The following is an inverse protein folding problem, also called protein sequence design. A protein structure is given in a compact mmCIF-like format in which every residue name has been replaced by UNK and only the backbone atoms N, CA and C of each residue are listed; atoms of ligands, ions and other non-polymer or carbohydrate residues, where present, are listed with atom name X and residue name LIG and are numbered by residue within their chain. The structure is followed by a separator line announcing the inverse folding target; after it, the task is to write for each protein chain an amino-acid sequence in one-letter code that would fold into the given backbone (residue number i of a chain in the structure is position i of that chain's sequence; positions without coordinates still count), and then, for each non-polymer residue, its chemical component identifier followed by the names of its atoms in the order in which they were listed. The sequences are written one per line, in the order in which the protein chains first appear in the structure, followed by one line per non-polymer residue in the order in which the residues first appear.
data_IF_010764552255
#
_entry.id   IF_010764552255
#
_cell.length_a   1.000
_cell.length_b   1.000
_cell.length_c   1.000
_cell.angle_alpha   90.00
_cell.angle_beta   90.00
_cell.angle_gamma   90.00
#
_symmetry.space_group_name_H-M   'P 1'
#
loop_
_entity.id
_entity.type
_entity.pdbx_description
1 polymer ?
#
# COMPACT_ATOMS: atom_id res chain seq x y z
N UNK A 1 -5.39 11.74 23.32
CA UNK A 1 -6.39 11.27 22.21
C UNK A 1 -5.08 11.44 20.89
N UNK A 2 -5.02 10.41 20.50
CA UNK A 2 -3.88 10.53 19.35
C UNK A 2 -4.81 10.45 17.80
N UNK A 3 -4.12 11.41 17.11
CA UNK A 3 -4.95 12.34 16.02
C UNK A 3 -3.75 11.76 14.68
N UNK A 4 -3.47 10.54 14.81
CA UNK A 4 -3.02 10.14 14.02
C UNK A 4 -3.27 9.99 12.32
N UNK A 5 -3.20 10.65 11.65
CA UNK A 5 -3.60 10.42 10.43
C UNK A 5 -3.19 9.43 9.60
N UNK A 6 -4.12 9.29 8.31
CA UNK A 6 -4.04 7.70 7.60
C UNK A 6 -3.02 8.09 6.47
N UNK A 7 -2.16 7.52 6.31
CA UNK A 7 -1.81 7.76 4.91
C UNK A 7 -1.96 6.48 3.69
N UNK A 8 -1.70 6.79 2.48
CA UNK A 8 -1.98 5.41 1.30
C UNK A 8 -0.59 5.68 0.78
N UNK A 9 -0.10 4.47 1.20
CA UNK A 9 0.89 4.36 0.01
C UNK A 9 0.91 3.81 -1.40
N UNK A 10 1.23 3.70 -2.41
CA UNK A 10 0.90 3.29 -3.71
C UNK A 10 1.83 3.06 -4.33
N UNK A 11 2.25 1.84 -5.10
CA UNK A 11 2.83 1.50 -5.78
C UNK A 11 2.21 1.15 -7.76
N UNK A 12 2.77 1.94 -8.26
CA UNK A 12 2.27 1.95 -9.61
C UNK A 12 2.92 0.87 -10.57
N UNK A 13 2.07 0.30 -11.22
CA UNK A 13 2.13 -0.87 -12.54
C UNK A 13 1.50 -0.70 -13.30
N UNK A 14 2.31 -0.41 -15.18
CA UNK A 14 1.70 -0.23 -15.97
C UNK A 14 2.39 -0.97 -17.11
N UNK A 15 1.87 -1.25 -18.02
CA UNK A 15 2.09 -2.42 -19.11
C UNK A 15 0.75 -3.34 -19.31
N UNK A 16 0.91 -4.57 -19.99
CA UNK A 16 0.16 -5.07 -20.47
C UNK A 16 -0.25 -6.24 -19.80
N UNK A 17 0.88 -6.35 -18.50
CA UNK A 17 0.72 -7.11 -17.29
C UNK A 17 0.60 -6.41 -15.80
N UNK A 18 -0.02 -5.22 -16.11
CA UNK A 18 -0.25 -4.45 -14.96
C UNK A 18 -1.16 -4.84 -14.40
N UNK A 19 -2.17 -5.57 -14.48
CA UNK A 19 -3.02 -6.01 -13.87
C UNK A 19 -2.61 -7.79 -12.59
N UNK A 20 -2.13 -8.25 -13.34
CA UNK A 20 -0.64 -9.37 -12.80
C UNK A 20 0.20 -9.16 -12.18
N UNK A 21 0.40 -8.17 -12.33
CA UNK A 21 1.65 -7.50 -11.32
C UNK A 21 1.26 -7.28 -10.07
N UNK A 22 0.05 -6.54 -10.01
CA UNK A 22 -0.67 -5.38 -8.69
C UNK A 22 -1.52 -6.52 -8.49
N UNK A 23 -1.92 -7.31 -8.50
CA UNK A 23 -2.48 -8.44 -7.94
C UNK A 23 -1.30 -9.56 -7.01
N UNK A 24 -0.02 -9.92 -7.79
CA UNK A 24 0.73 -10.48 -7.12
C UNK A 24 0.91 -9.64 -6.55
N UNK A 25 1.46 -8.33 -6.11
CA UNK A 25 1.96 -7.48 -5.32
C UNK A 25 0.73 -7.53 -3.82
N UNK A 26 -0.31 -7.34 -4.07
CA UNK A 26 -1.29 -6.80 -3.37
C UNK A 26 -1.59 -8.24 -2.35
N UNK A 27 -1.03 -9.09 -2.75
CA UNK A 27 -0.85 -10.95 -1.79
C UNK A 27 0.68 -10.12 -1.16
N UNK A 28 1.49 -9.95 -1.64
CA UNK A 28 2.44 -10.15 -0.98
C UNK A 28 2.31 -8.83 0.45
N UNK A 29 1.92 -7.68 0.17
CA UNK A 29 1.52 -6.58 0.78
C UNK A 29 0.24 -7.17 1.89
N UNK A 30 -0.44 -8.07 1.48
CA UNK A 30 -1.33 -8.77 2.73
C UNK A 30 -0.94 -9.96 3.42
N UNK A 31 0.15 -10.76 3.17
CA UNK A 31 1.27 -11.44 4.35
C UNK A 31 2.05 -11.01 4.72
N UNK A 32 2.64 -9.70 4.10
CA UNK A 32 3.64 -9.28 5.10
C UNK A 32 2.55 -8.17 6.09
N UNK A 33 1.42 -7.53 6.25
CA UNK A 33 0.63 -7.26 7.31
C UNK A 33 0.17 -8.59 8.10
N UNK A 34 -0.15 -9.73 7.87
CA UNK A 34 -0.72 -10.94 8.42
C UNK A 34 0.32 -11.54 9.66
N UNK A 35 1.88 -11.04 9.38
CA UNK A 35 2.94 -11.11 10.19
C UNK A 35 3.48 -10.08 10.58
N UNK A 36 3.06 -8.72 10.66
CA UNK A 36 3.72 -7.68 11.03
C UNK A 36 3.17 -7.04 12.69
N UNK A 37 3.57 -6.84 13.38
CA UNK A 37 3.83 -6.84 14.84
C UNK A 37 3.13 -5.53 15.31
N UNK A 38 3.49 -4.63 14.40
CA UNK A 38 2.68 -3.30 14.97
C UNK A 38 1.57 -2.57 13.85
N UNK A 39 1.23 -4.18 13.47
CA UNK A 39 -0.28 -3.77 12.69
C UNK A 39 -1.31 -2.85 13.48
N UNK A 40 -1.83 -1.93 12.90
CA UNK A 40 -3.38 -0.63 13.38
C UNK A 40 -4.49 -0.80 12.60
N UNK A 41 -5.53 -0.48 12.61
CA UNK A 41 -6.68 -0.57 12.37
C UNK A 41 -6.66 0.07 10.72
N UNK A 42 -6.08 0.67 10.83
CA UNK A 42 -5.26 1.46 9.42
C UNK A 42 -4.90 0.96 8.30
N UNK A 43 -4.43 -0.08 8.54
CA UNK A 43 -3.58 -0.95 7.71
C UNK A 43 -4.84 -1.88 7.07
N UNK A 44 -4.69 -1.62 5.27
CA UNK A 44 -5.50 -1.83 4.72
C UNK A 44 -5.38 -1.87 3.32
N UNK A 45 -5.15 -2.85 2.58
CA UNK A 45 -4.35 -3.47 1.34
C UNK A 45 -5.76 -3.32 0.12
N UNK A 46 -5.47 -2.54 -0.80
CA UNK A 46 -6.52 -1.97 -1.77
C UNK A 46 -5.22 -2.49 -3.47
N UNK A 47 -6.29 -2.39 -4.21
CA UNK A 47 -6.45 -2.12 -5.92
C UNK A 47 -6.63 -1.47 -6.35
N UNK A 48 -6.27 -0.72 -7.19
CA UNK A 48 -7.11 0.37 -8.11
C UNK A 48 -6.47 0.28 -9.62
N UNK A 49 -7.91 0.23 -10.62
CA UNK A 49 -7.41 0.48 -11.86
C UNK A 49 -7.26 1.35 -12.06
N UNK A 50 -6.44 2.10 -12.56
CA UNK A 50 -6.72 3.93 -13.06
C UNK A 50 -6.98 3.89 -14.44
N UNK A 51 -6.34 3.36 -15.40
CA UNK A 51 -6.75 3.10 -16.77
C UNK A 51 -6.23 1.44 -16.97
N UNK A 52 -6.76 1.09 -18.70
CA UNK A 52 -6.47 0.23 -19.21
C UNK A 52 -5.29 -0.88 -18.76
N UNK A 53 -4.14 -0.01 -19.08
CA UNK A 53 -2.92 -0.68 -18.71
C UNK A 53 -1.78 -0.21 -17.67
N UNK A 54 -2.60 0.13 -16.08
CA UNK A 54 -1.80 1.17 -15.32
C UNK A 54 -3.00 0.61 -14.02
N UNK A 55 -2.23 -0.19 -13.25
CA UNK A 55 -3.00 -0.36 -11.66
C UNK A 55 -1.82 0.13 -10.85
N UNK A 56 -2.43 0.29 -9.79
CA UNK A 56 -1.79 0.63 -8.34
C UNK A 56 -2.21 -0.22 -7.25
N UNK A 57 -1.39 -0.44 -6.69
CA UNK A 57 -1.37 -1.12 -5.00
C UNK A 57 -1.57 -0.23 -4.23
N UNK A 58 -2.47 -0.16 -3.49
CA UNK A 58 -2.23 0.49 -2.09
C UNK A 58 -2.19 0.15 -0.82
N UNK A 59 -1.50 0.75 0.18
CA UNK A 59 -1.58 0.35 1.64
C UNK A 59 -2.14 1.19 2.28
N UNK A 60 -2.78 1.59 2.86
CA UNK A 60 -2.96 2.60 3.77
C UNK A 60 -2.69 2.61 5.59
N UNK A 61 -2.10 3.15 6.12
CA UNK A 61 -1.10 2.72 7.05
C UNK A 61 -1.15 4.17 8.03
N UNK A 62 -1.13 4.04 9.17
CA UNK A 62 -0.83 5.35 10.30
C UNK A 62 0.33 6.41 10.18
N UNK A 63 0.19 7.21 10.42
CA UNK A 63 1.36 7.90 10.67
C UNK A 63 2.70 7.68 10.88
N UNK A 64 2.56 7.05 12.13
CA UNK A 64 3.22 6.47 13.17
C UNK A 64 4.27 5.72 12.26
N UNK A 65 3.32 5.13 11.49
CA UNK A 65 4.35 3.82 10.68
C UNK A 65 5.12 4.15 9.41
N UNK A 66 5.24 5.48 9.28
CA UNK A 66 4.72 6.11 7.63
C UNK A 66 6.64 5.58 7.39
N UNK A 67 7.77 6.18 8.35
CA UNK A 67 8.91 6.02 8.50
C UNK A 67 9.44 4.58 8.35
N UNK A 68 8.83 3.77 9.01
CA UNK A 68 9.54 2.18 9.01
C UNK A 68 8.95 1.22 7.73
N UNK A 69 7.59 2.00 6.93
CA UNK A 69 7.00 1.04 6.25
C UNK A 69 7.08 1.75 4.97
N UNK A 70 7.72 2.97 4.75
CA UNK A 70 8.58 3.39 3.65
C UNK A 70 9.93 3.11 3.39
N UNK A 71 10.65 2.66 4.86
CA UNK A 71 11.79 2.38 4.23
C UNK A 71 11.52 0.64 3.70
N UNK A 72 10.89 -0.14 4.40
CA UNK A 72 10.68 -1.73 4.38
C UNK A 72 10.39 -1.87 3.05
N UNK A 73 9.47 -1.27 2.12
CA UNK A 73 8.04 -1.40 1.39
C UNK A 73 8.55 -0.84 0.02
N UNK A 74 9.21 0.87 0.18
CA UNK A 74 9.42 1.94 -1.14
C UNK A 74 8.34 2.26 -2.20
N UNK A 75 7.39 2.44 -1.20
CA UNK A 75 6.22 2.69 -2.47
C UNK A 75 6.67 3.55 -3.04
N UNK A 76 6.24 4.09 -4.34
CA UNK A 76 6.32 4.61 -5.35
C UNK A 76 5.86 6.27 -4.95
N UNK A 77 4.80 6.77 -4.20
CA UNK A 77 4.35 7.83 -3.46
C UNK A 77 3.57 7.43 -2.57
N UNK A 78 3.33 8.72 -1.26
CA UNK A 78 1.99 8.20 -0.65
C UNK A 78 1.27 9.48 -0.56
N UNK A 79 -0.10 9.42 -0.19
CA UNK A 79 -0.77 10.75 0.28
C UNK A 79 -1.54 10.62 1.37
N UNK A 80 -1.67 11.59 1.86
CA UNK A 80 -2.69 11.34 3.03
C UNK A 80 -3.70 11.65 2.93
N UNK A 81 -4.64 10.79 4.02
CA UNK A 81 -6.12 9.92 3.55
C UNK A 81 -7.17 11.87 3.97
#
# INVERSE_FOLDING_TARGET
MSDSRAIQLIWDFRGPEASHTAQHYQKHLEEFLASYVDRTAHNQVGIIQNQEFWYSCTLSIDETQLETLKNSLKPHRGVYL
#
